data_IF_214640455539
#
_entry.id   IF_214640455539
#
_cell.length_a   1.000
_cell.length_b   1.000
_cell.length_c   1.000
_cell.angle_alpha   90.00
_cell.angle_beta   90.00
_cell.angle_gamma   90.00
#
_symmetry.space_group_name_H-M   'P 1'
#
loop_
_entity.id
_entity.type
_entity.pdbx_description
1 polymer ?
#
# COMPACT_ATOMS: atom_id res chain seq x y z
N UNK A 1 -13.70 -15.08 3.59
CA UNK A 1 -12.17 -14.59 3.06
C UNK A 1 -11.95 -15.82 2.04
N UNK A 2 -10.98 -15.87 0.96
CA UNK A 2 -10.09 -16.74 0.18
C UNK A 2 -9.00 -16.36 0.59
N UNK A 3 -7.89 -17.52 1.09
CA UNK A 3 -6.68 -16.74 1.58
C UNK A 3 -5.86 -17.62 0.73
N UNK A 4 -4.26 -17.98 0.82
CA UNK A 4 -3.55 -18.86 0.41
C UNK A 4 -2.96 -19.14 1.70
N UNK A 5 -2.41 -20.51 2.15
CA UNK A 5 -1.87 -20.94 3.35
C UNK A 5 -0.72 -21.27 3.07
N UNK A 6 0.28 -20.62 3.56
CA UNK A 6 1.19 -21.25 3.51
C UNK A 6 2.21 -22.70 4.36
N UNK A 7 1.91 -23.56 4.54
CA UNK A 7 1.59 -24.83 4.79
C UNK A 7 2.80 -25.12 6.08
N UNK A 8 3.90 -24.59 5.65
CA UNK A 8 5.45 -24.76 6.44
C UNK A 8 5.77 -24.02 7.10
N UNK A 9 5.32 -22.49 6.77
CA UNK A 9 5.68 -21.60 7.65
C UNK A 9 4.29 -21.43 8.92
N UNK A 10 3.07 -21.73 8.26
CA UNK A 10 1.52 -20.96 9.24
C UNK A 10 1.35 -20.40 8.76
N UNK A 11 1.94 -19.62 7.50
CA UNK A 11 1.12 -18.08 7.61
C UNK A 11 0.00 -18.17 6.44
N UNK A 12 -1.17 -17.21 7.00
CA UNK A 12 -2.34 -17.20 6.22
C UNK A 12 -2.22 -16.07 5.54
N UNK A 13 -1.95 -16.23 3.93
CA UNK A 13 -1.69 -14.95 3.43
C UNK A 13 -2.94 -14.35 2.74
N UNK A 14 -3.46 -12.97 2.43
CA UNK A 14 -4.72 -12.40 2.33
C UNK A 14 -4.35 -11.43 0.75
N UNK A 15 -4.55 -11.28 0.03
CA UNK A 15 -4.07 -10.80 -1.24
C UNK A 15 -5.38 -9.27 -1.39
N UNK A 16 -4.84 -8.56 -2.17
CA UNK A 16 -5.72 -7.27 -2.56
C UNK A 16 -6.68 -7.76 -3.18
N UNK A 17 -7.62 -6.97 -2.95
CA UNK A 17 -8.80 -6.93 -4.47
C UNK A 17 -7.98 -6.58 -6.06
N UNK A 18 -7.24 -5.50 -5.88
CA UNK A 18 -6.63 -5.25 -7.06
C UNK A 18 -4.98 -5.36 -6.66
N UNK A 19 -4.22 -6.64 -6.95
CA UNK A 19 -3.00 -7.10 -6.81
C UNK A 19 -1.97 -5.92 -7.82
N UNK A 20 -2.39 -4.99 -8.66
CA UNK A 20 -1.59 -3.84 -9.47
C UNK A 20 -2.66 -2.76 -9.90
N UNK A 21 -1.92 -1.59 -9.81
CA UNK A 21 -2.10 -0.69 -10.41
C UNK A 21 -1.90 0.12 -11.41
N UNK A 22 -2.25 0.88 -12.47
CA UNK A 22 -1.77 0.51 -13.87
C UNK A 22 -0.60 1.13 -13.73
N UNK A 23 0.23 1.55 -14.55
CA UNK A 23 1.65 2.45 -14.74
C UNK A 23 1.52 3.48 -15.57
N UNK A 24 0.48 4.55 -15.04
CA UNK A 24 0.45 6.02 -15.76
C UNK A 24 0.88 6.93 -14.69
N UNK A 25 0.92 8.51 -15.39
CA UNK A 25 0.82 9.68 -14.75
C UNK A 25 -0.27 9.29 -14.15
N UNK A 26 -0.05 9.79 -12.66
CA UNK A 26 -1.18 9.65 -11.72
C UNK A 26 -1.54 11.12 -11.25
N UNK A 27 -0.70 11.94 -11.67
CA UNK A 27 -0.67 13.27 -10.72
C UNK A 27 0.31 14.13 -11.55
N UNK A 28 -0.22 15.06 -11.63
CA UNK A 28 0.44 16.65 -12.54
C UNK A 28 0.33 17.49 -11.52
N UNK A 29 1.42 18.29 -10.54
CA UNK A 29 1.77 19.64 -10.01
C UNK A 29 1.24 20.53 -10.48
N UNK A 30 0.05 21.69 -9.64
CA UNK A 30 0.12 23.22 -10.49
C UNK A 30 1.23 23.64 -10.17
N UNK A 31 2.43 23.47 -9.23
CA UNK A 31 3.86 23.82 -9.03
C UNK A 31 4.72 22.82 -9.38
N UNK A 32 5.42 23.03 -10.28
CA UNK A 32 6.19 21.53 -10.44
C UNK A 32 7.49 22.15 -9.95
N UNK A 33 7.78 22.78 -8.78
CA UNK A 33 9.25 23.39 -8.08
C UNK A 33 8.80 22.85 -7.04
N UNK A 34 7.30 22.55 -6.29
CA UNK A 34 7.11 22.18 -4.86
C UNK A 34 7.07 20.82 -5.11
N UNK A 35 7.84 20.13 -4.64
CA UNK A 35 7.98 18.23 -4.33
C UNK A 35 7.69 18.70 -2.90
N UNK A 36 6.15 17.63 -2.54
CA UNK A 36 5.54 17.17 -1.10
C UNK A 36 5.25 16.02 -1.72
N UNK A 37 4.73 15.25 -0.94
CA UNK A 37 3.88 13.98 -0.35
C UNK A 37 2.53 14.17 -0.74
N UNK A 38 1.92 13.21 -1.80
CA UNK A 38 0.59 13.42 -2.14
C UNK A 38 0.25 11.61 -1.96
N UNK A 39 -1.03 11.93 -1.61
CA UNK A 39 -1.49 10.46 -0.68
C UNK A 39 -2.24 9.99 -2.12
N UNK A 40 -2.18 8.33 -2.90
CA UNK A 40 -2.85 7.96 -3.79
C UNK A 40 -4.22 8.23 -3.81
N UNK A 41 -4.26 7.48 -2.41
CA UNK A 41 -5.85 7.27 -2.19
C UNK A 41 -6.55 7.98 -2.00
N UNK A 42 -6.45 9.55 -1.51
CA UNK A 42 -6.71 10.70 -1.36
C UNK A 42 -7.14 11.72 -2.54
N UNK A 43 -5.70 11.67 -3.13
CA UNK A 43 -5.52 13.12 -3.45
C UNK A 43 -5.83 13.41 -4.60
N UNK A 44 -5.06 11.69 -5.82
CA UNK A 44 -5.09 11.70 -7.35
C UNK A 44 -6.69 11.08 -7.67
N UNK A 45 -6.31 11.48 -9.03
CA UNK A 45 -7.56 11.38 -9.21
C UNK A 45 -9.02 10.22 -9.37
N UNK A 46 -8.20 8.94 -9.12
CA UNK A 46 -9.43 7.84 -9.21
C UNK A 46 -9.62 7.45 -7.80
N UNK A 47 -8.89 7.99 -6.55
CA UNK A 47 -9.02 7.60 -5.24
C UNK A 47 -9.25 6.52 -4.93
N UNK A 48 -9.03 5.40 -5.27
CA UNK A 48 -8.88 4.18 -4.62
C UNK A 48 -7.86 3.68 -4.04
N UNK A 49 -8.07 3.61 -2.24
CA UNK A 49 -7.23 3.02 -1.40
C UNK A 49 -6.87 1.39 -2.27
N UNK A 50 -5.74 0.77 -1.86
CA UNK A 50 -5.54 -0.39 -1.60
C UNK A 50 -7.01 -1.52 -1.07
N UNK A 51 -7.75 -1.85 -1.27
CA UNK A 51 -8.32 -2.75 -0.40
C UNK A 51 -8.62 -4.38 -0.96
N UNK A 52 -8.91 -4.94 0.12
CA UNK A 52 -8.86 -6.23 0.59
C UNK A 52 -9.50 -6.85 0.56
N UNK A 53 -10.96 -6.76 -0.19
CA UNK A 53 -12.11 -7.74 -0.15
C UNK A 53 -12.52 -8.60 -1.79
N UNK A 54 -13.30 -9.60 -2.13
CA UNK A 54 -14.25 -9.86 -3.23
C UNK A 54 -15.31 -9.07 -3.50
N UNK A 55 -15.15 -9.01 -4.73
CA UNK A 55 -16.62 -8.15 -5.17
C UNK A 55 -18.00 -9.14 -4.28
N UNK A 56 -18.91 -8.71 -3.98
CA UNK A 56 -20.16 -9.36 -2.82
C UNK A 56 -19.46 -9.89 -1.60
N UNK A 57 -18.22 -9.21 -0.68
CA UNK A 57 -18.02 -9.33 0.53
C UNK A 57 -18.06 -8.17 1.15
N UNK A 58 -19.13 -8.19 2.00
CA UNK A 58 -19.18 -6.94 2.81
C UNK A 58 -17.46 -6.28 3.70
N UNK A 59 -17.68 -5.12 3.51
CA UNK A 59 -16.29 -4.23 4.23
C UNK A 59 -15.70 -4.65 5.38
N UNK A 60 -17.14 -4.43 6.44
CA UNK A 60 -17.15 -4.56 7.83
C UNK A 60 -16.40 -6.24 7.98
N UNK A 61 -17.10 -6.85 7.13
CA UNK A 61 -16.96 -8.10 7.43
C UNK A 61 -15.76 -8.87 7.43
N UNK A 62 -15.31 -8.25 6.24
CA UNK A 62 -13.62 -8.25 6.09
C UNK A 62 -12.78 -7.80 7.03
N UNK A 63 -13.22 -6.22 7.39
CA UNK A 63 -12.61 -5.82 8.90
C UNK A 63 -12.28 -6.64 10.03
N UNK A 64 -13.77 -7.38 10.55
CA UNK A 64 -13.62 -8.22 11.69
C UNK A 64 -12.84 -9.75 11.73
N UNK A 65 -12.94 -9.90 10.02
CA UNK A 65 -11.97 -11.18 9.65
C UNK A 65 -10.24 -10.68 10.19
N UNK A 66 -9.96 -9.36 9.38
CA UNK A 66 -8.60 -9.09 9.77
C UNK A 66 -8.55 -8.85 11.11
N UNK A 67 -9.18 -8.33 11.37
CA UNK A 67 -9.21 -8.41 13.38
C UNK A 67 -8.68 -9.17 14.23
N UNK A 68 -9.63 -10.47 13.97
CA UNK A 68 -9.30 -11.55 14.50
C UNK A 68 -7.71 -12.41 14.22
N UNK A 69 -7.57 -12.16 12.76
CA UNK A 69 -6.28 -12.57 12.30
C UNK A 69 -4.86 -11.98 13.11
N UNK A 70 -5.18 -10.51 12.78
CA UNK A 70 -4.31 -9.79 13.55
C UNK A 70 -3.84 -10.47 14.92
N UNK A 71 -5.20 -10.67 15.48
CA UNK A 71 -5.16 -10.74 17.48
C UNK A 71 -4.36 -12.38 17.62
N UNK A 72 -4.82 -13.59 16.26
CA UNK A 72 -4.46 -14.97 16.56
C UNK A 72 -2.77 -14.90 15.98
N UNK A 73 -2.66 -14.08 15.22
CA UNK A 73 -0.57 -14.14 14.60
C UNK A 73 0.17 -12.93 15.43
N UNK A 74 1.42 -13.72 15.58
CA UNK A 74 2.24 -12.57 16.25
C UNK A 74 2.89 -11.48 15.65
N UNK A 75 3.05 -11.91 14.14
CA UNK A 75 3.61 -10.97 12.75
C UNK A 75 3.02 -10.91 11.95
N UNK A 76 2.90 -9.75 11.08
CA UNK A 76 2.54 -10.09 9.96
C UNK A 76 3.67 -9.06 8.64
N UNK A 77 3.85 -9.22 7.87
CA UNK A 77 4.99 -8.88 6.73
C UNK A 77 3.83 -8.89 5.37
N UNK A 78 4.30 -7.69 4.65
CA UNK A 78 3.43 -7.03 3.63
C UNK A 78 4.41 -6.65 2.82
N UNK A 79 4.52 -6.99 1.25
CA UNK A 79 5.28 -6.50 0.39
C UNK A 79 4.82 -5.67 -0.44
N UNK A 80 5.36 -4.70 -0.74
CA UNK A 80 4.58 -3.74 -2.06
C UNK A 80 5.53 -3.09 -2.85
N UNK A 81 5.62 -3.20 -4.39
CA UNK A 81 6.30 -3.07 -5.26
C UNK A 81 5.77 -1.44 -5.77
N UNK A 82 7.11 -0.80 -5.82
CA UNK A 82 6.88 0.67 -6.71
C UNK A 82 7.34 0.56 -8.41
N UNK A 83 6.61 0.79 -8.96
CA UNK A 83 7.06 1.12 -10.54
C UNK A 83 6.90 2.60 -10.94
N UNK A 84 8.24 2.76 -11.35
CA UNK A 84 8.52 3.90 -11.45
C UNK A 84 8.87 4.24 -12.34
N UNK A 85 8.87 5.53 -13.40
CA UNK A 85 9.76 5.95 -14.55
C UNK A 85 9.66 7.66 -14.13
N UNK A 86 10.95 8.16 -14.24
CA UNK A 86 11.37 9.72 -13.59
C UNK A 86 11.31 9.85 -12.21
N UNK A 87 10.78 9.16 -11.18
CA UNK A 87 10.54 9.34 -10.01
C UNK A 87 11.42 8.45 -9.00
N UNK A 88 11.52 9.10 -7.89
CA UNK A 88 12.48 8.56 -6.68
C UNK A 88 11.73 7.78 -5.98
N UNK A 89 12.00 6.22 -4.90
CA UNK A 89 11.14 5.47 -4.30
C UNK A 89 11.63 5.43 -3.16
N UNK A 90 13.14 5.65 -3.19
CA UNK A 90 13.51 5.37 -1.79
C UNK A 90 15.14 6.31 -1.68
N UNK A 91 16.23 5.58 -2.59
CA UNK A 91 16.94 6.45 -2.24
C UNK A 91 17.10 7.34 -3.56
N UNK A 92 18.20 8.68 -3.50
CA UNK A 92 17.83 9.44 -4.29
C UNK A 92 19.84 9.20 -4.61
N UNK A 93 19.78 9.31 -5.77
CA UNK A 93 21.50 8.78 -6.34
C UNK A 93 22.24 10.14 -6.13
N UNK A 94 21.63 11.84 -6.42
CA UNK A 94 22.18 12.71 -6.94
C UNK A 94 22.64 13.52 -5.40
N UNK A 95 21.74 12.99 -4.25
CA UNK A 95 21.74 13.61 -2.89
C UNK A 95 22.59 12.60 -2.24
N UNK A 96 22.37 11.38 -2.55
CA UNK A 96 22.94 10.04 -1.54
C UNK A 96 22.14 10.08 -0.20
N UNK A 97 20.91 10.78 -0.34
CA UNK A 97 19.96 10.41 0.96
C UNK A 97 18.19 10.03 0.95
N UNK A 98 17.50 9.66 1.72
CA UNK A 98 16.21 9.61 2.03
C UNK A 98 15.17 10.40 1.76
N UNK A 99 15.75 11.50 1.56
CA UNK A 99 14.89 12.72 1.70
C UNK A 99 13.36 12.70 0.36
N UNK A 100 13.29 11.53 -0.09
CA UNK A 100 12.45 11.42 -1.44
C UNK A 100 12.27 10.20 -1.26
N UNK A 101 12.05 9.51 -0.32
CA UNK A 101 11.41 8.28 -0.25
C UNK A 101 10.19 8.52 -0.31
N UNK A 102 9.30 7.16 -0.70
CA UNK A 102 7.94 7.73 -0.41
C UNK A 102 7.35 6.80 1.18
N UNK A 103 5.98 7.14 1.41
CA UNK A 103 5.70 6.96 2.33
C UNK A 103 4.31 5.91 2.55
N UNK A 104 4.20 5.15 3.33
CA UNK A 104 3.11 4.28 2.93
C UNK A 104 2.01 4.08 4.28
N UNK A 105 0.79 4.24 4.34
CA UNK A 105 0.28 4.68 5.47
C UNK A 105 -0.83 2.93 5.89
N UNK A 106 -0.60 2.39 7.17
CA UNK A 106 -1.12 1.70 7.86
C UNK A 106 -2.21 1.24 8.36
N UNK A 107 -3.11 0.40 8.23
CA UNK A 107 -4.21 0.17 8.30
C UNK A 107 -5.23 1.26 9.65
N UNK A 108 -3.91 1.25 10.75
CA UNK A 108 -4.27 2.31 11.52
C UNK A 108 -3.94 3.14 11.58
N UNK A 109 -3.50 4.23 10.47
CA UNK A 109 -3.25 5.39 10.13
C UNK A 109 -1.83 5.97 10.73
N UNK A 110 -0.91 4.93 10.82
CA UNK A 110 0.05 5.01 11.37
C UNK A 110 0.90 5.45 10.08
N UNK A 111 1.82 6.45 9.84
CA UNK A 111 2.68 6.08 8.74
C UNK A 111 4.00 5.03 8.37
N UNK A 112 4.57 4.76 7.69
CA UNK A 112 5.55 3.91 7.67
C UNK A 112 6.76 4.43 6.77
N UNK A 113 7.74 4.79 7.14
CA UNK A 113 8.74 5.59 6.66
C UNK A 113 9.95 4.74 6.59
N UNK A 114 11.34 5.48 5.69
CA UNK A 114 12.25 4.50 5.56
C UNK A 114 12.96 5.27 6.66
#
# INVERSE_FOLDING_TARGET
LMVFCNMETGETCVYPTQPSVAQKNWYISKNPKEKRHVWYGESMTWRIPVRVWRPGSDPADVAIQLTFLRLMSTEASQNITYHCKNSVAYMDQQTGNLKKALLLQGSNEIEIRA
#
